data_IF_916094707442
#
_entry.id   IF_916094707442
#
_cell.length_a   1.000
_cell.length_b   1.000
_cell.length_c   1.000
_cell.angle_alpha   90.00
_cell.angle_beta   90.00
_cell.angle_gamma   90.00
#
_symmetry.space_group_name_H-M   'P 1'
#
loop_
_entity.id
_entity.type
_entity.pdbx_description
1 polymer ?
#
# COMPACT_ATOMS: atom_id res chain seq x y z
N UNK A 1 22.75 12.34 23.95
CA UNK A 1 21.60 13.17 23.99
C UNK A 1 21.49 13.02 22.31
N UNK A 2 22.66 12.96 21.24
CA UNK A 2 22.17 12.93 19.60
C UNK A 2 21.31 11.71 19.63
N UNK A 3 21.30 10.58 19.99
CA UNK A 3 20.58 9.41 20.09
C UNK A 3 19.40 9.89 20.24
N UNK A 4 18.44 10.19 20.91
CA UNK A 4 16.85 10.73 21.31
C UNK A 4 16.21 11.56 19.87
N UNK A 5 17.03 12.61 19.67
CA UNK A 5 16.97 13.31 18.06
C UNK A 5 16.68 12.12 16.85
N UNK A 6 17.84 11.70 16.62
CA UNK A 6 17.39 10.34 15.70
C UNK A 6 16.94 9.08 15.86
N UNK A 7 16.12 9.16 17.25
CA UNK A 7 15.38 7.51 17.42
C UNK A 7 13.46 8.81 17.14
N UNK A 8 13.29 9.86 17.00
CA UNK A 8 12.93 10.71 16.34
C UNK A 8 12.24 10.18 15.04
N UNK A 9 13.81 10.45 14.50
CA UNK A 9 13.58 10.57 12.38
C UNK A 9 13.76 9.34 12.30
N UNK A 10 14.07 8.08 12.97
CA UNK A 10 13.75 6.59 12.71
C UNK A 10 12.56 6.37 12.78
N UNK A 11 11.28 6.67 13.07
CA UNK A 11 10.11 6.61 13.23
C UNK A 11 9.31 7.23 12.00
N UNK A 12 9.92 6.84 10.40
CA UNK A 12 9.55 7.28 9.63
C UNK A 12 7.98 6.96 9.87
N UNK A 13 6.93 8.09 9.40
CA UNK A 13 5.45 7.16 8.66
C UNK A 13 5.35 7.23 7.04
N UNK A 14 4.87 5.75 7.05
CA UNK A 14 4.80 5.42 5.60
C UNK A 14 3.29 5.16 5.61
N UNK A 15 2.88 5.69 4.51
CA UNK A 15 1.47 5.45 3.53
C UNK A 15 1.68 4.59 2.67
N UNK A 16 0.93 3.64 2.54
CA UNK A 16 0.39 2.81 1.10
C UNK A 16 -0.30 3.33 0.29
N UNK A 17 -0.49 3.64 -0.65
CA UNK A 17 -0.97 4.18 -1.67
C UNK A 17 -1.30 2.78 -3.03
N UNK A 18 -3.42 2.65 -2.97
CA UNK A 18 -3.54 1.18 -4.01
C UNK A 18 -4.82 2.07 -4.32
N UNK A 19 -4.32 1.81 -5.63
CA UNK A 19 -5.72 2.14 -6.86
C UNK A 19 -6.02 0.54 -6.64
N UNK A 20 -7.61 0.79 -6.79
CA UNK A 20 -8.17 -0.24 -6.64
C UNK A 20 -9.36 -0.64 -7.86
N UNK A 21 -9.67 -1.31 -8.37
CA UNK A 21 -11.05 -1.37 -9.44
C UNK A 21 -11.52 -2.85 -9.01
N UNK A 22 -12.67 -3.07 -8.97
CA UNK A 22 -13.67 -4.55 -9.29
C UNK A 22 -12.50 -4.88 -8.25
N UNK A 23 -12.12 -5.45 -6.55
CA UNK A 23 -11.54 -5.53 -6.15
C UNK A 23 -11.64 -7.23 -5.94
N UNK A 24 -11.12 -8.47 -5.56
CA UNK A 24 -11.69 -9.32 -5.37
C UNK A 24 -11.18 -10.01 -3.90
N UNK A 25 -11.21 -10.91 -3.19
CA UNK A 25 -10.87 -11.58 -2.01
C UNK A 25 -9.50 -11.01 -2.03
N UNK A 26 -8.41 -11.51 -2.46
CA UNK A 26 -7.18 -10.90 -2.71
C UNK A 26 -6.81 -9.39 -2.45
N UNK A 27 -7.43 -8.07 -2.90
CA UNK A 27 -7.10 -7.29 -2.36
C UNK A 27 -7.57 -7.15 -0.11
N UNK A 28 -8.36 -8.25 0.30
CA UNK A 28 -8.41 -8.25 1.69
C UNK A 28 -7.46 -8.67 2.26
N UNK A 29 -6.81 -9.72 1.41
CA UNK A 29 -5.49 -10.51 2.40
C UNK A 29 -4.32 -9.72 1.88
N UNK A 30 -4.67 -8.77 1.20
CA UNK A 30 -3.25 -7.66 0.82
C UNK A 30 -3.27 -6.53 2.07
N UNK A 31 -4.06 -6.30 2.33
CA UNK A 31 -4.73 -5.31 3.77
C UNK A 31 -4.53 -5.54 5.01
N UNK A 32 -4.78 -7.27 5.47
CA UNK A 32 -4.32 -8.26 6.37
C UNK A 32 -2.75 -8.13 6.14
N UNK A 33 -2.19 -8.17 4.94
CA UNK A 33 -0.72 -8.93 4.74
C UNK A 33 0.03 -7.63 5.47
N UNK A 34 -0.31 -5.76 4.97
CA UNK A 34 0.03 -4.88 5.08
C UNK A 34 -0.35 -4.46 6.41
N UNK A 35 -0.98 -4.66 7.37
CA UNK A 35 -1.22 -4.44 8.81
C UNK A 35 -0.21 -5.21 9.69
N UNK A 36 0.10 -6.60 8.86
CA UNK A 36 1.20 -7.38 9.56
C UNK A 36 2.16 -7.24 9.61
N UNK A 37 2.68 -6.23 8.69
CA UNK A 37 4.25 -5.87 8.72
C UNK A 37 5.33 -5.14 9.88
N UNK A 38 6.11 -6.04 9.63
CA UNK A 38 7.10 -5.35 10.90
C UNK A 38 7.08 -3.61 10.74
N UNK A 39 7.48 -2.84 9.82
CA UNK A 39 7.04 -1.93 9.79
C UNK A 39 5.67 -1.41 9.25
N UNK A 40 5.03 -0.82 10.11
CA UNK A 40 3.26 -1.15 10.42
C UNK A 40 3.06 0.30 9.07
N UNK A 41 2.11 0.13 8.30
CA UNK A 41 1.85 1.83 7.49
C UNK A 41 1.08 2.21 8.17
N UNK A 42 1.19 3.49 8.33
CA UNK A 42 0.44 4.93 9.20
C UNK A 42 -0.96 5.01 8.55
N UNK A 43 -0.75 5.05 7.57
CA UNK A 43 -2.61 5.03 6.76
C UNK A 43 -1.89 4.16 5.61
N UNK A 44 -3.56 2.96 5.16
CA UNK A 44 -3.67 2.29 3.89
C UNK A 44 -4.53 3.56 3.10
N UNK A 45 -4.13 4.16 1.77
CA UNK A 45 -5.03 5.53 0.75
C UNK A 45 -5.19 4.37 0.10
N UNK A 46 -6.04 4.15 -0.01
CA UNK A 46 -7.32 3.01 -1.05
C UNK A 46 -8.23 4.28 -2.02
N UNK A 47 -7.82 4.13 -3.28
CA UNK A 47 -8.43 5.11 -4.40
C UNK A 47 -9.15 3.98 -5.76
N UNK A 48 -10.42 3.62 -5.34
CA UNK A 48 -11.32 2.81 -5.31
C UNK A 48 -12.12 3.56 -6.59
N UNK A 49 -12.06 2.91 -7.83
CA UNK A 49 -12.73 3.21 -8.97
C UNK A 49 -14.21 2.30 -8.69
N UNK A 50 -15.32 3.00 -8.96
CA UNK A 50 -16.64 2.54 -8.78
C UNK A 50 -16.96 1.80 -7.54
N UNK A 51 -17.60 2.78 -6.70
CA UNK A 51 -18.14 2.38 -5.41
C UNK A 51 -18.66 0.82 -5.05
N UNK A 52 -19.63 0.68 -6.44
CA UNK A 52 -20.75 -0.46 -6.11
C UNK A 52 -19.74 -1.62 -6.37
N UNK A 53 -18.59 -1.67 -6.63
CA UNK A 53 -17.71 -3.17 -6.68
C UNK A 53 -16.82 -3.37 -5.17
N UNK A 54 -16.59 -1.86 -4.53
CA UNK A 54 -16.20 -2.26 -3.55
C UNK A 54 -17.09 -2.51 -2.18
N UNK A 55 -18.52 -2.41 -2.01
CA UNK A 55 -19.56 -2.61 -1.13
C UNK A 55 -19.87 -3.83 -1.72
N UNK A 56 -19.83 -4.23 -3.06
CA UNK A 56 -20.04 -5.65 -3.04
C UNK A 56 -19.12 -6.46 -2.44
N UNK A 57 -17.90 -6.34 -2.59
CA UNK A 57 -16.88 -6.99 -1.93
C UNK A 57 -16.99 -7.10 -0.28
N UNK A 58 -17.37 -5.55 0.28
CA UNK A 58 -17.46 -5.98 1.69
C UNK A 58 -18.63 -5.94 2.41
N UNK A 59 -19.61 -6.71 1.58
CA UNK A 59 -21.50 -6.67 2.33
C UNK A 59 -21.49 -7.64 3.43
N UNK A 60 -22.04 -7.18 4.35
CA UNK A 60 -21.83 -7.79 5.78
C UNK A 60 -20.69 -7.78 6.66
N UNK A 61 -19.48 -6.85 6.04
CA UNK A 61 -18.76 -6.66 6.85
C UNK A 61 -18.23 -5.03 7.39
N UNK A 62 -17.50 -4.52 8.28
CA UNK A 62 -17.11 -3.47 8.62
C UNK A 62 -15.68 -3.21 8.74
N UNK A 63 -15.81 -2.96 7.37
CA UNK A 63 -14.54 -2.80 7.06
C UNK A 63 -13.62 -1.30 7.51
N UNK A 64 -14.42 -0.62 7.81
CA UNK A 64 -14.19 0.84 8.35
C UNK A 64 -13.13 0.95 10.12
N UNK A 65 -14.33 -0.12 10.45
CA UNK A 65 -13.77 -0.58 12.15
C UNK A 65 -12.93 -1.62 11.92
N UNK A 66 -13.04 -2.51 11.38
CA UNK A 66 -11.50 -3.54 11.25
C UNK A 66 -10.64 -2.97 10.99
N UNK A 67 -10.20 -2.06 10.11
CA UNK A 67 -9.52 -1.36 9.74
C UNK A 67 -8.77 0.36 9.68
N UNK A 68 -9.54 0.49 10.83
CA UNK A 68 -9.32 1.93 11.19
C UNK A 68 -8.15 3.15 10.59
N UNK A 69 -7.03 2.08 9.74
CA UNK A 69 -5.90 2.79 9.12
C UNK A 69 -6.10 2.80 7.80
N UNK A 70 -7.29 2.17 7.21
CA UNK A 70 -7.54 2.61 5.89
C UNK A 70 -8.56 3.45 5.25
N UNK A 71 -7.55 4.35 4.70
CA UNK A 71 -8.97 5.33 4.08
C UNK A 71 -9.25 4.89 2.78
N UNK A 72 -10.74 5.07 2.45
CA UNK A 72 -11.53 4.82 0.69
C UNK A 72 -11.87 6.25 0.15
N UNK A 73 -10.97 6.29 -0.86
CA UNK A 73 -11.59 7.13 -1.68
C UNK A 73 -11.89 6.85 -3.00
N UNK A 74 -13.51 7.23 -2.78
CA UNK A 74 -14.37 6.63 -4.88
C UNK A 74 -13.93 7.27 -5.78
N UNK A 75 -13.83 6.91 -6.76
CA UNK A 75 -13.74 7.75 -8.01
C UNK A 75 -14.15 6.86 -8.83
N UNK A 76 -15.46 8.25 -9.76
CA UNK A 76 -15.66 7.47 -11.16
C UNK A 76 -15.28 7.23 -12.22
N UNK A 77 -15.35 5.63 -13.58
CA UNK A 77 -14.85 5.62 -14.10
C UNK A 77 -14.32 6.68 -15.00
N UNK A 78 -14.77 7.89 -14.89
CA UNK A 78 -14.01 8.76 -15.95
C UNK A 78 -13.35 9.39 -15.25
N UNK A 79 -12.84 9.67 -13.71
CA UNK A 79 -11.81 10.25 -13.24
C UNK A 79 -10.91 9.49 -13.16
N UNK A 80 -10.75 8.17 -13.19
CA UNK A 80 -9.80 7.27 -13.56
C UNK A 80 -8.73 7.52 -14.42
N UNK A 81 -7.76 7.72 -13.74
CA UNK A 81 -6.28 7.70 -14.95
C UNK A 81 -5.00 7.05 -14.16
N UNK A 82 -3.91 6.52 -14.60
CA UNK A 82 -3.47 5.31 -13.95
C UNK A 82 -2.08 6.12 -13.67
N UNK A 83 -1.71 7.52 -13.61
CA UNK A 83 -0.71 8.52 -13.33
C UNK A 83 -1.77 9.61 -12.60
N UNK A 84 -2.86 9.91 -12.74
CA UNK A 84 -3.59 11.01 -11.90
C UNK A 84 -3.99 10.33 -10.57
N UNK A 85 -4.43 9.16 -10.47
CA UNK A 85 -4.98 8.25 -9.73
C UNK A 85 -3.69 8.39 -8.07
N UNK A 86 -2.51 7.76 -8.56
CA UNK A 86 -1.37 7.95 -8.03
C UNK A 86 -0.79 8.99 -7.47
N UNK A 87 -1.04 9.72 -8.17
CA UNK A 87 -0.63 11.36 -7.60
C UNK A 87 -1.93 11.49 -6.79
N UNK A 88 -3.21 11.54 -7.15
CA UNK A 88 -4.13 12.09 -6.25
C UNK A 88 -3.95 10.97 -4.84
N UNK A 89 -3.75 10.06 -5.20
CA UNK A 89 -3.36 9.64 -3.61
C UNK A 89 -2.15 9.67 -2.76
N UNK A 90 -0.89 10.32 -3.49
CA UNK A 90 0.56 10.41 -2.96
C UNK A 90 -0.03 11.86 -2.19
N UNK A 91 -0.82 12.89 -2.95
CA UNK A 91 -1.47 14.35 -2.56
C UNK A 91 -1.93 14.40 -1.11
N UNK A 92 -2.87 13.05 -1.00
CA UNK A 92 -3.35 12.70 0.48
C UNK A 92 -2.65 12.12 1.31
N UNK A 93 -1.29 11.93 0.80
CA UNK A 93 -0.44 11.12 2.29
C UNK A 93 0.06 12.46 3.08
N UNK A 94 -0.06 11.79 4.17
CA UNK A 94 0.85 12.79 5.23
C UNK A 94 2.11 12.36 5.84
N UNK A 95 2.56 11.14 5.04
CA UNK A 95 3.40 10.15 6.00
C UNK A 95 4.70 10.97 5.32
N UNK A 96 6.25 11.01 5.67
CA UNK A 96 7.18 11.21 5.47
C UNK A 96 7.81 10.12 4.26
N UNK A 97 7.30 9.02 3.94
CA UNK A 97 7.09 7.91 2.82
C UNK A 97 5.83 8.04 2.37
N UNK A 98 5.75 7.54 0.83
CA UNK A 98 4.93 6.60 0.54
C UNK A 98 5.02 5.57 -0.55
N UNK A 99 4.05 4.75 -0.51
CA UNK A 99 4.42 3.43 -1.05
C UNK A 99 3.35 2.82 -1.75
N UNK A 100 3.52 3.22 -3.80
CA UNK A 100 2.39 2.38 -4.21
C UNK A 100 2.50 1.33 -4.52
N UNK A 101 1.44 0.63 -4.35
CA UNK A 101 1.12 -0.74 -4.88
C UNK A 101 -0.23 -1.32 -5.37
N UNK A 102 0.14 -2.34 -6.51
CA UNK A 102 -1.23 -2.61 -6.81
C UNK A 102 -2.01 -3.57 -6.02
N UNK A 103 -3.15 -3.53 -6.42
CA UNK A 103 -4.13 -4.63 -5.50
C UNK A 103 -4.41 -5.82 -5.39
N UNK A 104 -2.98 -6.54 -6.18
CA UNK A 104 -3.06 -7.55 -6.33
C UNK A 104 -1.59 -8.54 -6.14
N UNK A 105 -0.82 -6.95 -5.76
CA UNK A 105 0.41 -7.47 -5.33
C UNK A 105 0.76 -7.79 -3.89
N UNK A 106 0.67 -9.01 -3.60
CA UNK A 106 1.10 -9.34 -2.23
C UNK A 106 2.29 -9.38 -1.77
N UNK A 107 2.35 -8.69 -0.35
CA UNK A 107 3.84 -8.96 0.45
C UNK A 107 4.48 -10.50 0.64
N UNK A 108 5.58 -10.56 0.00
CA UNK A 108 6.13 -12.33 0.28
C UNK A 108 6.57 -12.62 1.70
N UNK A 109 6.02 -11.51 2.71
CA UNK A 109 6.62 -11.65 3.91
C UNK A 109 6.09 -10.29 4.62
N UNK A 110 6.31 -10.56 5.90
CA UNK A 110 6.28 -9.04 6.49
C UNK A 110 7.14 -8.44 7.07
N UNK A 111 8.33 -7.83 5.83
CA UNK A 111 9.49 -6.73 6.20
C UNK A 111 9.22 -6.02 4.66
N UNK A 112 8.63 -6.65 3.97
CA UNK A 112 8.57 -5.49 2.65
C UNK A 112 8.39 -3.98 3.18
N UNK A 113 7.74 -3.20 4.11
CA UNK A 113 7.84 -1.74 4.25
C UNK A 113 9.34 -1.59 5.00
N UNK A 114 9.81 -2.43 5.60
CA UNK A 114 11.15 -2.21 6.52
C UNK A 114 12.03 -2.12 5.33
N UNK A 115 12.36 -3.32 4.55
CA UNK A 115 13.24 -3.20 3.52
C UNK A 115 12.67 -1.88 2.55
N UNK A 116 11.73 -1.92 2.24
CA UNK A 116 11.96 -0.46 1.55
C UNK A 116 12.16 0.41 1.76
N UNK A 117 12.12 0.47 3.25
CA UNK A 117 12.35 2.12 3.94
C UNK A 117 14.08 1.97 3.85
N UNK A 118 14.59 0.87 4.16
CA UNK A 118 16.38 0.56 4.70
C UNK A 118 16.54 0.99 3.01
N UNK A 119 16.35 0.45 2.33
CA UNK A 119 16.87 0.76 0.54
C UNK A 119 16.84 1.75 0.46
N UNK A 120 15.50 2.64 1.18
CA UNK A 120 15.47 4.38 0.43
C UNK A 120 16.46 4.88 1.55
N UNK A 121 16.64 4.94 2.22
CA UNK A 121 17.74 5.54 3.32
C UNK A 121 19.02 5.38 3.51
N UNK A 122 19.18 3.62 2.75
CA UNK A 122 20.66 3.70 2.84
C UNK A 122 21.89 4.29 2.15
N UNK A 123 21.07 5.90 1.34
CA UNK A 123 22.22 6.90 0.44
C UNK A 123 21.48 7.92 0.72
N UNK A 124 21.78 9.11 1.01
CA UNK A 124 21.14 10.29 0.71
C UNK A 124 20.70 10.75 -0.94
N UNK A 125 21.34 10.09 -1.37
CA UNK A 125 20.69 10.79 -2.79
C UNK A 125 19.82 9.85 -3.59
N UNK A 126 19.29 8.91 -2.49
CA UNK A 126 18.31 7.72 -2.95
C UNK A 126 16.93 8.24 -2.89
N UNK A 127 16.38 8.79 -3.99
CA UNK A 127 14.92 9.09 -4.03
C UNK A 127 14.20 8.03 -4.25
N UNK A 128 14.15 6.61 -4.60
CA UNK A 128 13.07 5.62 -4.95
C UNK A 128 13.95 4.38 -5.02
N UNK A 129 12.64 3.50 -3.81
CA UNK A 129 13.36 1.95 -4.00
C UNK A 129 12.32 1.20 -4.71
N UNK A 130 12.44 0.03 -4.88
CA UNK A 130 11.31 -0.85 -5.33
C UNK A 130 11.30 -2.20 -5.12
N UNK A 131 10.52 -2.85 -4.42
CA UNK A 131 10.35 -4.83 -4.62
C UNK A 131 10.74 -5.50 -5.63
N UNK A 132 11.38 -6.23 -5.89
CA UNK A 132 11.28 -7.66 -6.65
C UNK A 132 9.72 -8.07 -6.60
N UNK A 133 9.10 -8.08 -7.96
CA UNK A 133 8.03 -8.89 -8.45
C UNK A 133 8.47 -9.95 -8.46
N UNK A 134 7.77 -11.66 -7.81
CA UNK A 134 7.97 -12.93 -7.70
C UNK A 134 7.00 -13.44 -8.54
N UNK A 135 6.68 -14.49 -9.57
CA UNK A 135 5.88 -14.85 -9.94
C UNK A 135 4.93 -15.85 -9.38
N UNK A 136 3.78 -16.57 -9.23
CA UNK A 136 3.31 -16.98 -8.51
C UNK A 136 3.82 -18.45 -8.90
N UNK A 137 4.02 -19.40 -7.72
CA UNK A 137 4.50 -20.63 -8.23
C UNK A 137 4.09 -21.51 -9.30
N UNK A 138 2.77 -21.49 -9.47
CA UNK A 138 2.11 -22.34 -10.14
C UNK A 138 1.27 -21.63 -11.46
N UNK A 139 2.24 -20.34 -11.63
CA UNK A 139 2.32 -19.20 -13.13
C UNK A 139 2.62 -19.83 -13.98
N UNK A 140 1.57 -20.51 -15.28
CA UNK A 140 2.18 -21.12 -16.26
C UNK A 140 3.31 -19.98 -16.70
N UNK A 141 3.78 -19.46 -16.65
CA UNK A 141 5.13 -18.71 -16.91
C UNK A 141 6.30 -19.51 -16.43
N UNK A 142 6.05 -19.76 -15.26
CA UNK A 142 6.98 -20.72 -14.50
C UNK A 142 7.50 -23.00 -15.28
N UNK A 143 6.43 -22.82 -16.02
CA UNK A 143 6.77 -24.43 -16.97
C UNK A 143 7.04 -24.68 -17.97
N UNK A 144 8.16 -23.09 -18.16
CA UNK A 144 8.72 -22.87 -19.21
C UNK A 144 10.71 -23.37 -18.93
#
# INVERSE_FOLDING_TARGET
MMLAGRKGKLRMKIDVIIPVYKPEKRFLELISRLEKQTLKPNRIIIMNTEEKYFEALLYGTDFAREHPNAEVHHLSKWEFNHGGTRNDGAARSTGDIFVCMTQDALPADNRLLEELTAALSAEEDIAVSYARQLPEKDSPKNKL
#
